data_IF_158657198054
#
_entry.id   IF_158657198054
#
_cell.length_a   1.000
_cell.length_b   1.000
_cell.length_c   1.000
_cell.angle_alpha   90.00
_cell.angle_beta   90.00
_cell.angle_gamma   90.00
#
_symmetry.space_group_name_H-M   'P 1'
#
loop_
_entity.id
_entity.type
_entity.pdbx_description
1 polymer ?
#
# COMPACT_ATOMS: atom_id res chain seq x y z
N UNK A 1 -4.94 5.89 28.77
CA UNK A 1 -6.52 5.97 27.98
C UNK A 1 -6.25 5.15 26.72
N UNK A 2 -6.99 4.06 26.05
CA UNK A 2 -7.07 3.66 24.94
C UNK A 2 -7.44 4.07 24.23
N UNK A 3 -7.49 4.77 23.01
CA UNK A 3 -8.62 5.17 22.15
C UNK A 3 -9.13 4.70 21.14
N UNK A 4 -10.08 4.17 21.20
CA UNK A 4 -10.93 3.06 20.36
C UNK A 4 -10.66 3.33 19.25
N UNK A 5 -10.03 2.55 18.63
CA UNK A 5 -9.75 2.74 16.62
C UNK A 5 -10.96 2.51 16.20
N UNK A 6 -11.68 3.58 15.89
CA UNK A 6 -13.08 3.71 15.28
C UNK A 6 -12.77 3.10 13.61
N UNK A 7 -13.09 2.22 12.78
CA UNK A 7 -13.41 2.85 11.66
C UNK A 7 -13.67 3.74 10.77
N UNK A 8 -12.94 4.92 11.14
CA UNK A 8 -12.89 5.64 9.49
C UNK A 8 -13.84 5.67 8.71
N UNK A 9 -15.59 6.16 8.00
CA UNK A 9 -15.90 5.21 6.90
C UNK A 9 -15.07 6.24 5.74
N UNK A 10 -15.38 5.10 4.43
CA UNK A 10 -15.37 5.93 3.04
C UNK A 10 -15.35 7.13 2.49
N UNK A 11 -16.27 7.31 2.85
CA UNK A 11 -16.77 9.56 2.89
C UNK A 11 -15.43 10.26 3.60
N UNK A 12 -15.48 9.80 4.74
CA UNK A 12 -14.28 11.01 5.07
C UNK A 12 -12.82 10.54 4.66
N UNK A 13 -12.55 9.67 3.84
CA UNK A 13 -11.61 9.15 3.55
C UNK A 13 -11.38 10.03 2.05
N UNK A 14 -12.34 9.84 1.30
CA UNK A 14 -12.43 10.28 0.17
C UNK A 14 -12.52 11.99 0.67
N UNK A 15 -13.32 13.04 1.00
CA UNK A 15 -13.47 14.30 1.49
C UNK A 15 -12.06 14.58 2.23
N UNK A 16 -11.21 13.81 2.96
CA UNK A 16 -9.87 14.05 3.54
C UNK A 16 -8.84 14.58 2.48
N UNK A 17 -8.84 13.85 1.56
CA UNK A 17 -8.10 13.65 0.46
C UNK A 17 -8.44 14.89 -0.46
N UNK A 18 -9.73 14.83 -1.15
CA UNK A 18 -10.12 16.24 -2.03
C UNK A 18 -10.34 17.64 -1.48
N UNK A 19 -10.85 17.69 -0.13
CA UNK A 19 -11.66 18.70 0.55
C UNK A 19 -10.61 19.43 1.51
N UNK A 20 -9.95 19.05 1.90
CA UNK A 20 -8.52 20.31 2.62
C UNK A 20 -8.00 20.85 1.75
N UNK A 21 -8.14 22.64 2.37
CA UNK A 21 -7.58 23.51 2.55
C UNK A 21 -5.68 23.32 2.43
N UNK A 22 -5.10 23.60 1.11
CA UNK A 22 -3.49 23.98 0.97
C UNK A 22 -2.80 23.78 2.61
N UNK A 23 -2.79 22.79 3.14
CA UNK A 23 -2.07 22.93 4.63
C UNK A 23 -0.50 23.84 4.41
N UNK A 24 -0.68 24.42 5.42
CA UNK A 24 1.15 25.71 5.02
C UNK A 24 1.50 24.73 5.76
N UNK A 25 1.32 24.22 6.91
CA UNK A 25 2.23 23.61 7.73
C UNK A 25 3.43 22.70 6.89
N UNK A 26 4.57 22.68 7.07
CA UNK A 26 5.31 21.82 5.97
C UNK A 26 5.45 20.58 6.65
N UNK A 27 5.55 20.12 8.24
CA UNK A 27 5.22 18.69 8.87
C UNK A 27 4.36 18.02 8.36
N UNK A 28 2.73 18.85 9.06
CA UNK A 28 2.06 18.33 8.82
C UNK A 28 1.75 17.72 7.02
N UNK A 29 2.02 18.74 6.07
CA UNK A 29 2.02 18.01 4.45
C UNK A 29 2.94 17.33 4.18
N UNK A 30 3.97 16.82 4.71
CA UNK A 30 4.90 15.62 4.97
C UNK A 30 4.23 14.38 4.95
N UNK A 31 2.94 14.43 6.57
CA UNK A 31 2.39 13.33 7.10
C UNK A 31 1.37 13.05 6.15
N UNK A 32 0.75 14.29 5.35
CA UNK A 32 -0.79 14.40 4.80
C UNK A 32 -0.09 13.67 3.70
N UNK A 33 1.07 13.81 2.58
CA UNK A 33 1.54 13.14 1.29
C UNK A 33 2.14 11.71 1.77
N UNK A 34 2.46 11.08 3.21
CA UNK A 34 2.89 9.65 3.87
C UNK A 34 1.52 9.03 3.89
N UNK A 35 0.22 9.85 3.85
CA UNK A 35 -0.98 9.37 3.74
C UNK A 35 -1.81 9.00 2.63
N UNK A 36 -1.55 10.08 1.78
CA UNK A 36 -2.14 10.02 0.53
C UNK A 36 -1.44 8.22 -0.22
N UNK A 37 0.00 8.43 0.24
CA UNK A 37 0.38 7.60 -0.54
C UNK A 37 -0.08 6.47 0.11
N UNK A 38 -0.56 5.83 1.66
CA UNK A 38 -0.65 5.02 2.04
C UNK A 38 -2.40 4.32 1.87
N UNK A 39 -3.44 5.29 1.18
CA UNK A 39 -4.37 5.52 0.37
C UNK A 39 -4.31 4.69 -0.84
N UNK A 40 -3.09 5.23 -1.59
CA UNK A 40 -3.01 4.58 -2.75
C UNK A 40 -2.37 3.09 -2.47
N UNK A 41 -1.33 2.59 -1.49
CA UNK A 41 -1.02 1.17 -1.39
C UNK A 41 -2.61 0.85 -1.10
N UNK A 42 -3.07 0.98 -0.45
CA UNK A 42 -4.50 0.08 0.22
C UNK A 42 -5.79 0.00 -0.96
N UNK A 43 -5.39 1.27 -1.68
CA UNK A 43 -6.20 0.77 -3.56
C UNK A 43 -5.72 -0.39 -3.69
N UNK A 44 -4.52 -0.52 -4.02
CA UNK A 44 -3.45 -1.46 -5.02
C UNK A 44 -3.83 -2.99 -4.19
N UNK A 45 -3.98 -3.16 -2.87
CA UNK A 45 -3.79 -4.27 -2.13
C UNK A 45 -5.25 -5.05 -2.29
N UNK A 46 -6.18 -3.79 -2.59
CA UNK A 46 -7.61 -3.91 -2.87
C UNK A 46 -7.62 -4.92 -4.53
N UNK A 47 -7.38 -3.94 -5.19
CA UNK A 47 -7.23 -5.19 -6.88
C UNK A 47 -5.73 -6.19 -6.45
N UNK A 48 -5.22 -6.12 -6.08
CA UNK A 48 -4.40 -7.49 -5.64
C UNK A 48 -4.88 -8.79 -5.35
N UNK A 49 -6.02 -8.35 -4.03
CA UNK A 49 -7.09 -9.53 -3.62
C UNK A 49 -7.82 -9.78 -4.72
N UNK A 50 -8.12 -8.56 -5.24
CA UNK A 50 -9.47 -9.19 -6.40
C UNK A 50 -8.49 -10.15 -7.02
N UNK A 51 -7.44 -9.76 -8.05
CA UNK A 51 -6.82 -10.40 -9.33
C UNK A 51 -6.48 -12.21 -8.57
N UNK A 52 -5.36 -11.86 -7.18
CA UNK A 52 -5.54 -12.92 -6.79
C UNK A 52 -6.55 -14.30 -6.43
N UNK A 53 -7.35 -13.59 -6.15
CA UNK A 53 -8.83 -14.76 -6.28
C UNK A 53 -9.19 -15.03 -7.15
N UNK A 54 -8.99 -13.84 -8.38
CA UNK A 54 -9.33 -14.44 -9.57
C UNK A 54 -8.80 -15.19 -10.53
N UNK A 55 -7.52 -15.50 -10.04
CA UNK A 55 -6.16 -16.60 -10.36
C UNK A 55 -6.83 -18.15 -9.90
N UNK A 56 -6.91 -17.61 -8.28
CA UNK A 56 -7.43 -18.56 -7.74
C UNK A 56 -8.37 -19.50 -7.90
N UNK A 57 -9.46 -18.87 -8.44
CA UNK A 57 -10.78 -19.40 -9.06
C UNK A 57 -10.34 -20.35 -10.16
N UNK A 58 -9.54 -20.07 -11.15
CA UNK A 58 -9.90 -20.62 -11.93
C UNK A 58 -8.42 -21.95 -12.29
N UNK A 59 -8.20 -22.27 -11.10
CA UNK A 59 -7.48 -23.68 -10.53
C UNK A 59 -5.95 -23.63 -11.33
N UNK A 60 -4.88 -22.72 -11.10
CA UNK A 60 -4.50 -22.90 -11.62
C UNK A 60 -3.06 -23.80 -11.10
N UNK A 61 -1.59 -23.99 -11.59
CA UNK A 61 -0.66 -25.07 -11.40
C UNK A 61 -0.31 -24.55 -10.13
N UNK A 62 0.18 -25.65 -9.41
CA UNK A 62 0.30 -25.56 -8.10
C UNK A 62 1.46 -24.79 -7.61
N UNK A 63 2.31 -24.15 -8.57
CA UNK A 63 3.49 -22.93 -7.87
C UNK A 63 2.05 -22.00 -8.36
N UNK A 64 1.57 -21.44 -9.38
CA UNK A 64 1.07 -20.16 -9.39
C UNK A 64 -0.08 -19.97 -8.51
N UNK A 65 -1.00 -21.03 -7.78
CA UNK A 65 -1.27 -21.26 -6.60
C UNK A 65 -0.97 -20.62 -5.76
N UNK A 66 0.20 -21.25 -5.35
CA UNK A 66 1.14 -20.52 -4.13
C UNK A 66 1.44 -19.41 -4.18
N UNK A 67 1.98 -18.72 -5.59
CA UNK A 67 1.92 -16.85 -6.05
C UNK A 67 0.73 -16.28 -5.59
N UNK A 68 -0.18 -16.43 -5.87
CA UNK A 68 -1.60 -16.00 -5.80
C UNK A 68 -2.52 -15.92 -4.42
N UNK A 69 -2.34 -17.14 -3.60
CA UNK A 69 -2.25 -17.35 -2.23
C UNK A 69 -1.81 -16.39 -1.41
N UNK A 70 -0.49 -16.38 -1.56
CA UNK A 70 0.61 -15.07 -0.94
C UNK A 70 0.15 -13.84 -1.50
N UNK A 71 0.15 -13.48 -2.19
CA UNK A 71 -0.67 -12.24 -2.65
C UNK A 71 -1.92 -12.03 -2.18
N UNK A 72 -2.73 -13.05 -1.93
CA UNK A 72 -4.40 -12.73 -1.18
C UNK A 72 -3.89 -12.20 0.01
N UNK A 73 -2.75 -13.20 0.77
CA UNK A 73 -2.60 -12.75 2.10
C UNK A 73 -2.51 -11.71 2.61
N UNK A 74 -1.20 -10.88 1.90
CA UNK A 74 -0.16 -9.76 1.81
C UNK A 74 -1.03 -8.76 1.57
N UNK A 75 -1.95 -8.54 0.22
CA UNK A 75 -2.94 -7.60 0.26
C UNK A 75 -4.30 -7.54 1.51
N UNK A 76 -4.66 -8.98 1.81
CA UNK A 76 -5.56 -9.04 2.98
C UNK A 76 -5.43 -8.32 3.78
N UNK A 77 -3.37 -8.45 4.72
CA UNK A 77 -3.02 -7.55 5.74
C UNK A 77 -3.29 -6.62 5.15
N UNK A 78 -2.85 -5.99 4.11
CA UNK A 78 -2.83 -4.41 4.01
C UNK A 78 -4.12 -3.73 4.22
N UNK A 79 -5.05 -4.50 3.66
CA UNK A 79 -6.68 -4.56 3.35
C UNK A 79 -7.06 -3.88 5.07
N UNK A 80 -6.69 -4.58 5.78
CA UNK A 80 -7.08 -4.44 7.28
C UNK A 80 -5.84 -3.35 8.02
N UNK A 81 -4.67 -3.05 7.75
CA UNK A 81 -3.72 -2.16 8.30
C UNK A 81 -3.93 -0.43 8.02
N UNK A 82 -4.90 -0.53 7.46
CA UNK A 82 -4.92 0.85 7.10
C UNK A 82 -5.58 2.20 7.78
N UNK A 83 -5.33 1.59 8.89
CA UNK A 83 -5.60 2.61 10.57
C UNK A 83 -5.10 3.21 11.09
N UNK A 84 -3.50 3.19 10.74
CA UNK A 84 -2.21 3.31 11.84
C UNK A 84 -2.15 5.01 11.18
N UNK A 85 -2.97 5.70 12.21
CA UNK A 85 -2.32 7.53 11.74
C UNK A 85 -1.04 7.35 12.43
N UNK A 86 -0.54 8.07 11.38
CA UNK A 86 1.05 8.18 12.21
C UNK A 86 0.99 10.14 12.18
N UNK A 87 1.42 9.96 13.81
CA UNK A 87 1.64 11.54 14.28
C UNK A 87 3.07 11.93 14.23
N UNK A 88 3.84 12.70 14.70
CA UNK A 88 4.99 13.01 15.20
C UNK A 88 5.67 12.61 16.69
N UNK A 89 6.67 12.29 16.93
CA UNK A 89 6.47 11.54 18.16
C UNK A 89 6.99 12.57 19.54
N UNK A 90 7.52 13.61 19.25
CA UNK A 90 6.83 14.86 19.84
C UNK A 90 6.56 16.13 19.48
N UNK A 91 6.05 17.25 20.32
CA UNK A 91 6.41 18.45 20.25
C UNK A 91 7.56 19.25 19.47
N UNK A 92 9.10 18.26 19.71
CA UNK A 92 9.99 19.00 19.57
C UNK A 92 10.62 17.84 18.20
N UNK A 93 10.25 16.57 18.07
CA UNK A 93 10.70 16.14 17.39
C UNK A 93 9.69 15.39 16.02
N UNK A 94 10.05 15.97 15.00
CA UNK A 94 8.97 15.68 13.47
C UNK A 94 8.64 13.94 13.30
N UNK A 95 9.82 13.47 13.33
CA UNK A 95 10.05 11.96 13.25
C UNK A 95 8.71 10.98 13.45
N UNK A 96 8.71 10.27 12.71
CA UNK A 96 7.32 9.10 13.13
C UNK A 96 8.10 8.19 14.05
N UNK A 97 7.76 7.53 14.77
CA UNK A 97 7.89 6.93 15.61
C UNK A 97 8.17 5.22 15.14
N UNK A 98 9.08 4.87 15.65
CA UNK A 98 10.03 3.23 14.89
C UNK A 98 8.99 2.49 15.04
N UNK A 99 8.16 2.36 15.56
CA UNK A 99 7.44 1.12 14.97
C UNK A 99 6.51 1.46 13.97
N UNK A 100 6.64 2.83 13.57
CA UNK A 100 6.05 2.96 11.96
C UNK A 100 7.05 2.69 11.15
N UNK A 101 8.20 2.83 11.32
CA UNK A 101 9.47 2.14 10.70
C UNK A 101 9.32 0.80 10.63
N UNK A 102 9.15 0.24 11.58
CA UNK A 102 9.13 -1.34 11.51
C UNK A 102 7.65 -1.52 10.58
N UNK A 103 7.13 -1.10 10.75
CA UNK A 103 5.61 -1.71 9.91
C UNK A 103 6.21 -1.53 8.72
N UNK A 104 6.79 -0.38 7.85
CA UNK A 104 6.55 0.23 6.85
C UNK A 104 8.14 -0.70 6.22
N UNK A 105 8.90 -1.02 7.19
CA UNK A 105 9.89 -1.94 6.43
C UNK A 105 9.42 -3.49 6.38
N UNK A 106 8.46 -4.08 6.90
CA UNK A 106 8.11 -5.24 7.04
C UNK A 106 6.98 -5.44 5.51
N UNK A 107 6.06 -4.07 5.25
CA UNK A 107 5.19 -4.07 4.41
C UNK A 107 5.94 -4.33 2.89
N UNK A 108 7.01 -3.07 3.35
CA UNK A 108 8.06 -3.41 1.72
C UNK A 108 8.82 -4.83 1.51
N UNK A 109 9.18 -5.14 2.18
CA UNK A 109 9.63 -6.44 2.61
C UNK A 109 8.50 -7.67 1.42
N UNK A 110 7.57 -7.64 2.46
CA UNK A 110 6.05 -8.03 1.73
C UNK A 110 5.95 -8.10 0.16
N UNK A 111 6.12 -6.78 0.13
CA UNK A 111 5.53 -6.63 -1.53
C UNK A 111 6.42 -6.53 -2.40
N UNK A 112 7.85 -7.08 -2.13
CA UNK A 112 8.83 -7.00 -2.56
C UNK A 112 8.62 -9.02 -3.27
N UNK A 113 8.25 -9.58 -2.03
CA UNK A 113 8.10 -11.08 -2.12
C UNK A 113 6.94 -10.71 -2.72
N UNK A 114 5.86 -10.64 -2.98
CA UNK A 114 5.06 -10.63 -3.60
C UNK A 114 5.00 -10.46 -5.14
N UNK A 115 5.48 -9.94 -5.46
CA UNK A 115 5.57 -9.32 -7.42
C UNK A 115 6.22 -10.54 -6.97
N UNK A 116 7.83 -10.37 -6.70
CA UNK A 116 8.93 -11.52 -7.18
C UNK A 116 7.95 -12.96 -6.65
N UNK A 117 7.15 -13.61 -6.39
CA UNK A 117 6.90 -14.24 -6.28
C UNK A 117 5.73 -14.90 -8.05
N UNK A 118 4.80 -13.26 -7.83
CA UNK A 118 4.04 -13.54 -9.82
C UNK A 118 4.95 -13.37 -10.56
N UNK A 119 6.12 -13.03 -10.60
CA UNK A 119 7.03 -12.58 -12.06
C UNK A 119 7.89 -13.87 -12.45
N UNK A 120 8.02 -14.42 -11.32
CA UNK A 120 9.53 -15.68 -10.80
C UNK A 120 8.52 -16.81 -11.30
N UNK A 121 7.71 -17.28 -10.51
CA UNK A 121 6.82 -18.37 -10.76
C UNK A 121 6.25 -18.54 -12.21
N UNK A 122 5.98 -17.42 -12.84
CA UNK A 122 5.36 -17.33 -14.24
C UNK A 122 6.44 -17.86 -15.09
N UNK A 123 7.74 -17.67 -15.05
CA UNK A 123 8.52 -17.93 -16.14
C UNK A 123 9.48 -19.35 -15.78
N UNK A 124 8.72 -20.27 -14.70
CA UNK A 124 8.56 -21.37 -14.63
C UNK A 124 7.56 -22.22 -14.75
N UNK A 125 6.73 -21.86 -15.12
CA UNK A 125 5.46 -22.49 -15.68
C UNK A 125 5.52 -22.39 -17.29
N UNK A 126 6.22 -21.69 -18.14
CA UNK A 126 6.23 -21.41 -19.08
C UNK A 126 7.64 -22.93 -19.60
N UNK A 127 8.19 -23.19 -19.14
CA UNK A 127 8.82 -24.67 -19.16
C UNK A 127 8.81 -25.54 -18.59
N UNK A 128 7.44 -25.61 -18.19
CA UNK A 128 7.22 -27.34 -17.92
C UNK A 128 6.07 -27.74 -18.20
N UNK A 129 5.46 -27.12 -19.83
CA UNK A 129 4.34 -28.02 -20.21
C UNK A 129 5.28 -28.65 -21.38
N UNK A 130 6.03 -29.53 -20.79
CA UNK A 130 6.30 -30.94 -22.26
C UNK A 130 4.77 -31.22 -22.30
N UNK A 131 4.39 -31.52 -23.41
CA UNK A 131 3.48 -31.98 -23.85
C UNK A 131 3.38 -33.35 -23.87
N UNK A 132 3.22 -34.07 -22.14
CA UNK A 132 3.25 -35.42 -22.45
C UNK A 132 1.72 -36.01 -22.16
N UNK A 133 1.33 -36.74 -23.49
CA UNK A 133 0.36 -37.43 -23.62
C UNK A 133 -1.20 -37.08 -22.92
N UNK A 134 -1.81 -36.48 -23.56
CA UNK A 134 -3.17 -36.28 -23.82
C UNK A 134 -4.22 -36.06 -25.11
N UNK A 135 -3.07 -35.93 -26.40
CA UNK A 135 -3.00 -35.38 -27.49
C UNK A 135 -4.25 -36.71 -28.43
N UNK A 136 -4.98 -37.38 -27.84
CA UNK A 136 -6.37 -38.10 -28.63
C UNK A 136 -7.57 -37.94 -27.27
N UNK A 137 -8.11 -36.51 -28.00
CA UNK A 137 -9.97 -37.05 -27.93
C UNK A 137 -10.23 -35.70 -27.28
N UNK A 138 -10.06 -34.47 -28.09
CA UNK A 138 -11.57 -33.10 -28.29
C UNK A 138 -10.97 -32.35 -29.02
N UNK A 139 -11.91 -32.25 -30.06
CA UNK A 139 -11.60 -31.48 -31.01
C UNK A 139 -12.33 -30.29 -31.28
N UNK A 140 -13.28 -30.16 -29.59
CA UNK A 140 -14.19 -28.93 -29.72
C UNK A 140 -13.60 -27.95 -28.29
N UNK A 141 -12.73 -28.92 -27.47
CA UNK A 141 -12.45 -28.06 -26.45
C UNK A 141 -11.16 -26.95 -26.11
N UNK A 142 -10.53 -27.08 -27.47
CA UNK A 142 -9.39 -26.22 -27.76
C UNK A 142 -9.42 -24.71 -28.27
N UNK A 143 -10.51 -24.24 -28.31
CA UNK A 143 -9.87 -23.24 -27.76
C UNK A 143 -10.77 -21.83 -26.62
N UNK A 144 -11.48 -23.15 -25.68
CA UNK A 144 -11.81 -23.07 -24.41
C UNK A 144 -10.39 -22.91 -23.47
N UNK A 145 -9.66 -23.65 -24.36
CA UNK A 145 -8.46 -23.72 -23.47
C UNK A 145 -7.37 -22.83 -23.18
N UNK A 146 -7.36 -22.34 -24.97
CA UNK A 146 -6.44 -21.29 -25.05
C UNK A 146 -7.11 -19.97 -24.38
N UNK A 147 -8.17 -19.77 -24.37
CA UNK A 147 -8.84 -18.76 -23.67
C UNK A 147 -8.00 -18.18 -22.23
N UNK A 148 -8.43 -19.28 -21.38
CA UNK A 148 -8.39 -19.62 -20.03
C UNK A 148 -6.62 -19.74 -19.48
N UNK A 149 -5.96 -19.96 -20.39
CA UNK A 149 -4.72 -19.72 -20.33
C UNK A 149 -4.26 -18.44 -20.36
N UNK A 150 -4.79 -17.45 -21.32
CA UNK A 150 -4.40 -16.41 -21.89
C UNK A 150 -5.00 -15.36 -21.09
N UNK A 151 -6.50 -15.59 -20.23
CA UNK A 151 -6.64 -15.10 -18.91
C UNK A 151 -6.00 -15.08 -18.08
N UNK A 152 -5.56 -16.39 -17.80
CA UNK A 152 -4.52 -16.24 -16.33
C UNK A 152 -3.26 -15.55 -16.14
N UNK A 153 -2.70 -15.49 -17.85
CA UNK A 153 -1.70 -15.00 -17.83
C UNK A 153 -1.89 -13.42 -17.65
N UNK A 154 -3.16 -13.01 -17.93
CA UNK A 154 -3.14 -11.13 -17.74
C UNK A 154 -3.81 -10.94 -16.89
N UNK A 155 -4.30 -11.90 -15.85
CA UNK A 155 -4.57 -11.82 -14.09
C UNK A 155 -3.13 -11.96 -13.62
N UNK A 156 -2.28 -12.69 -13.66
CA UNK A 156 -1.22 -12.74 -12.70
C UNK A 156 0.09 -11.21 -13.60
N UNK A 157 0.17 -11.25 -14.82
CA UNK A 157 0.52 -9.88 -15.32
C UNK A 157 0.26 -8.85 -14.16
N UNK A 158 -1.34 -9.07 -14.23
CA UNK A 158 -2.05 -7.27 -13.88
C UNK A 158 -1.98 -7.48 -12.15
N UNK A 159 -2.05 -9.12 -11.18
CA UNK A 159 -1.67 -9.02 -10.21
C UNK A 159 -0.08 -8.73 -9.78
N UNK A 160 0.79 -9.02 -10.68
CA UNK A 160 2.05 -8.68 -10.51
C UNK A 160 2.22 -7.43 -10.48
N UNK A 161 1.66 -6.46 -11.62
CA UNK A 161 1.89 -4.98 -11.85
C UNK A 161 1.75 -4.03 -10.57
N UNK A 162 -0.14 -4.29 -9.88
CA UNK A 162 -0.52 -3.84 -8.88
C UNK A 162 0.75 -4.18 -7.58
N UNK A 163 1.27 -5.26 -7.41
CA UNK A 163 2.10 -5.36 -6.51
C UNK A 163 3.23 -4.59 -6.61
N UNK A 164 3.94 -4.31 -7.86
CA UNK A 164 4.69 -3.38 -8.23
C UNK A 164 4.17 -1.90 -7.84
N UNK A 165 3.16 -1.37 -8.07
CA UNK A 165 2.46 -0.12 -7.68
C UNK A 165 2.89 0.04 -6.09
N UNK A 166 2.09 -1.36 -5.53
CA UNK A 166 2.25 -1.26 -3.58
C UNK A 166 3.25 -1.17 -3.22
N UNK A 167 4.23 -1.63 -3.77
CA UNK A 167 5.83 -1.38 -3.22
C UNK A 167 6.26 0.05 -3.59
N UNK A 168 6.02 0.83 -4.95
CA UNK A 168 6.09 2.11 -5.23
C UNK A 168 5.84 3.16 -4.50
N UNK A 169 4.72 2.88 -3.51
CA UNK A 169 4.49 3.58 -2.10
C UNK A 169 4.64 3.40 -1.33
N UNK A 170 5.23 2.23 -1.24
CA UNK A 170 5.89 2.09 0.14
C UNK A 170 7.71 2.79 -0.28
N UNK A 171 8.13 2.86 -1.38
CA UNK A 171 9.36 3.67 -1.47
C UNK A 171 9.05 5.11 -1.56
N UNK A 172 8.15 5.33 -1.84
CA UNK A 172 7.44 6.67 -1.72
C UNK A 172 7.30 7.23 -0.12
N UNK A 173 6.62 6.39 0.93
CA UNK A 173 6.67 6.71 1.80
C UNK A 173 8.09 6.65 2.59
N UNK A 174 9.15 5.87 2.22
CA UNK A 174 10.14 5.69 2.54
C UNK A 174 10.51 7.27 2.20
N UNK A 175 10.97 7.59 1.24
CA UNK A 175 11.21 9.21 0.81
C UNK A 175 10.86 10.17 1.64
N UNK A 176 9.37 10.24 1.51
CA UNK A 176 8.89 10.89 2.92
C UNK A 176 9.28 11.36 4.33
N UNK A 177 9.94 9.79 4.65
CA UNK A 177 10.30 9.70 6.21
C UNK A 177 11.81 9.56 6.22
N UNK A 178 12.47 10.16 5.01
CA UNK A 178 13.65 10.72 4.53
C UNK A 178 13.86 11.89 5.37
N UNK A 179 12.65 12.73 4.02
CA UNK A 179 12.52 13.88 4.24
C UNK A 179 12.31 14.72 5.56
N UNK A 180 11.45 13.72 6.78
CA UNK A 180 11.36 13.93 7.78
C UNK A 180 12.75 14.14 8.85
N UNK A 181 13.70 12.92 8.63
CA UNK A 181 14.81 12.78 8.81
C UNK A 181 15.67 13.66 8.80
N UNK A 182 15.33 14.59 7.37
CA UNK A 182 17.03 15.32 7.07
C UNK A 182 16.94 16.70 6.90
N UNK A 183 15.38 16.75 6.49
CA UNK A 183 14.85 18.86 6.65
C UNK A 183 14.71 19.04 8.20
N UNK A 184 15.33 20.32 8.15
CA UNK A 184 15.59 21.26 9.22
C UNK A 184 14.30 22.18 9.73
N UNK A 185 13.49 21.83 10.18
CA UNK A 185 12.38 22.36 10.50
C UNK A 185 12.55 23.24 11.36
N UNK A 186 11.83 24.24 11.85
CA UNK A 186 12.27 25.29 12.97
C UNK A 186 11.10 24.58 13.99
N UNK A 187 11.47 24.94 15.45
CA UNK A 187 10.74 24.79 16.25
C UNK A 187 9.38 24.75 16.59
N UNK A 188 9.15 26.17 15.88
CA UNK A 188 7.45 26.66 16.12
C UNK A 188 6.73 25.53 14.70
N UNK A 189 7.37 24.96 13.83
CA UNK A 189 6.61 24.96 12.79
C UNK A 189 6.08 23.05 13.66
N UNK A 190 7.22 22.14 13.96
CA UNK A 190 7.15 21.12 14.92
C UNK A 190 6.12 21.61 15.94
N UNK A 191 6.19 22.03 16.26
CA UNK A 191 5.17 22.15 17.45
C UNK A 191 3.93 22.53 16.99
N UNK A 192 3.54 23.65 15.88
CA UNK A 192 2.57 23.94 15.44
C UNK A 192 1.47 23.03 14.66
N UNK A 193 3.07 21.72 13.39
CA UNK A 193 2.57 20.95 13.21
C UNK A 193 2.19 19.85 13.77
N UNK A 194 2.83 19.23 15.40
CA UNK A 194 2.05 18.30 16.40
C UNK A 194 0.81 18.81 16.91
N UNK A 195 0.64 19.74 17.06
CA UNK A 195 -0.69 20.35 17.47
C UNK A 195 -1.71 20.08 16.82
N UNK A 196 -1.73 20.93 15.72
CA UNK A 196 -2.96 20.72 14.03
C UNK A 196 -2.94 19.29 14.36
N UNK A 197 -1.98 18.11 14.20
CA UNK A 197 -2.48 16.44 13.74
C UNK A 197 -2.95 15.72 15.28
N UNK A 198 -2.33 16.28 16.34
CA UNK A 198 -3.19 15.93 17.54
C UNK A 198 -4.61 16.57 18.07
N UNK A 199 -4.99 17.26 17.34
CA UNK A 199 -6.24 18.10 17.44
C UNK A 199 -6.32 18.79 18.82
N UNK A 200 -4.58 19.38 19.62
CA UNK A 200 -4.82 20.03 20.71
C UNK A 200 -5.05 21.95 20.22
N UNK A 201 -5.65 22.32 21.31
CA UNK A 201 -6.28 23.61 21.33
C UNK A 201 -5.00 24.81 20.66
N UNK A 202 -4.86 25.57 20.36
CA UNK A 202 -4.06 26.45 20.64
C UNK A 202 -3.53 27.38 21.97
N UNK A 203 -2.42 27.47 21.89
CA UNK A 203 -1.67 28.35 23.51
C UNK A 203 -2.46 29.95 23.31
N UNK A 204 -2.90 30.11 24.70
CA UNK A 204 -3.37 31.27 24.42
C UNK A 204 -2.42 32.46 24.32
N UNK A 205 -1.51 32.36 24.55
CA UNK A 205 -0.06 33.08 24.70
C UNK A 205 1.01 33.62 23.56
N UNK A 206 0.58 33.16 22.38
CA UNK A 206 2.39 32.44 21.51
C UNK A 206 0.97 34.28 20.54
N UNK A 207 2.14 35.54 20.44
CA UNK A 207 1.65 36.32 19.92
C UNK A 207 1.88 36.55 18.07
N UNK A 208 0.22 36.83 17.81
CA UNK A 208 0.45 36.43 16.15
C UNK A 208 1.15 37.44 15.56
N UNK A 209 2.78 36.86 14.77
CA UNK A 209 2.79 38.32 14.26
C UNK A 209 2.13 38.08 12.59
N UNK A 210 1.89 39.39 12.30
CA UNK A 210 1.40 39.38 10.90
C UNK A 210 1.99 39.10 9.90
N UNK A 211 1.43 38.02 8.90
CA UNK A 211 2.01 37.56 7.53
C UNK A 211 2.02 39.15 6.86
N UNK A 212 3.27 39.70 6.64
CA UNK A 212 3.43 40.52 5.33
C UNK A 212 3.53 39.64 4.04
#
# INVERSE_FOLDING_TARGET
>A
MSSAICPMPLGEIVRDVLGKEKETNPVKKLYHEAFKADIARWISACAVIGLAAGIISKDPSKKLLAAAAYNLAVGSLHFFMFKVPVSPQSSTNPRPPIWYLLILAISTAMWVAAFIAMFVIRDFSDESEEPTLEKRRTGVLGEVSTGTVAMLQNLSLACGCFGICAFLFCIYQWFVVHQLFTTRFRKSEIRQGYRKMKKLEPEKDEPTYPTA
#
